data_IF_728361873577
#
_entry.id   IF_728361873577
#
_cell.length_a   1.000
_cell.length_b   1.000
_cell.length_c   1.000
_cell.angle_alpha   90.00
_cell.angle_beta   90.00
_cell.angle_gamma   90.00
#
_symmetry.space_group_name_H-M   'P 1'
#
loop_
_entity.id
_entity.type
_entity.pdbx_description
1 polymer ?
#
# COMPACT_ATOMS: atom_id res chain seq x y z
N UNK A 1 -21.87 13.23 25.42
CA UNK A 1 -21.37 12.14 24.39
C UNK A 1 -20.81 12.66 23.30
N UNK A 2 -19.63 11.88 23.04
CA UNK A 2 -18.85 11.94 21.95
C UNK A 2 -19.60 10.82 20.95
N UNK A 3 -19.52 11.61 19.92
CA UNK A 3 -20.68 10.83 18.17
C UNK A 3 -18.96 10.64 17.76
N UNK A 4 -18.54 9.43 18.16
CA UNK A 4 -17.58 9.06 16.66
C UNK A 4 -18.06 8.52 15.43
N UNK A 5 -18.00 9.56 14.49
CA UNK A 5 -18.62 8.95 13.01
C UNK A 5 -17.46 8.55 12.30
N UNK A 6 -17.68 7.10 11.63
CA UNK A 6 -16.92 6.57 11.05
C UNK A 6 -17.26 6.48 9.40
N UNK A 7 -17.36 7.63 8.56
CA UNK A 7 -18.13 7.66 7.38
C UNK A 7 -17.66 6.37 6.04
N UNK A 8 -16.30 6.49 6.20
CA UNK A 8 -15.36 5.44 5.77
C UNK A 8 -15.84 4.05 5.66
N UNK A 9 -16.54 3.52 6.88
CA UNK A 9 -16.82 2.41 6.93
C UNK A 9 -18.55 2.19 6.09
N UNK A 10 -18.85 2.70 5.71
CA UNK A 10 -20.04 2.46 5.24
C UNK A 10 -19.79 2.22 3.23
N UNK A 11 -18.73 2.37 2.92
CA UNK A 11 -17.86 1.98 1.78
C UNK A 11 -17.83 0.66 1.56
N UNK A 12 -17.46 0.20 2.93
CA UNK A 12 -17.38 -1.32 3.11
C UNK A 12 -18.58 -2.02 3.52
N UNK A 13 -19.48 -1.56 4.26
CA UNK A 13 -20.80 -2.14 4.73
C UNK A 13 -21.44 -2.36 3.74
N UNK A 14 -22.01 -1.34 2.54
CA UNK A 14 -22.64 -0.91 1.48
C UNK A 14 -22.48 -2.17 0.01
N UNK A 15 -20.87 -2.84 0.23
CA UNK A 15 -20.01 -3.75 -0.61
C UNK A 15 -21.12 -5.34 -0.88
N UNK A 16 -22.18 -5.49 -1.46
CA UNK A 16 -23.31 -6.19 -2.02
C UNK A 16 -21.42 -7.92 -1.93
N UNK A 17 -22.06 -9.00 -0.87
CA UNK A 17 -21.00 -9.63 -1.63
C UNK A 17 -21.37 -10.15 -3.05
N UNK A 18 -20.15 -10.06 -4.02
CA UNK A 18 -20.20 -10.40 -5.14
C UNK A 18 -20.50 -12.38 -5.47
N UNK A 19 -21.44 -12.57 -6.48
CA UNK A 19 -21.25 -13.84 -6.43
C UNK A 19 -19.77 -14.63 -7.09
N UNK A 20 -19.31 -16.10 -6.79
CA UNK A 20 -18.20 -16.38 -6.80
C UNK A 20 -17.31 -16.16 -5.78
N UNK A 21 -15.96 -16.84 -6.23
CA UNK A 21 -14.84 -16.51 -4.64
C UNK A 21 -14.31 -15.18 -5.08
N UNK A 22 -13.99 -14.83 -3.74
CA UNK A 22 -13.64 -13.24 -3.87
C UNK A 22 -12.27 -13.11 -4.52
N UNK A 23 -11.35 -14.27 -4.66
CA UNK A 23 -9.57 -14.16 -4.67
C UNK A 23 -9.86 -14.45 -6.09
N UNK A 24 -10.88 -15.26 -6.89
CA UNK A 24 -11.00 -15.41 -8.56
C UNK A 24 -11.20 -14.02 -9.08
N UNK A 25 -12.01 -13.84 -8.23
CA UNK A 25 -12.65 -12.47 -8.71
C UNK A 25 -11.30 -11.13 -8.39
N UNK A 26 -10.68 -11.14 -7.51
CA UNK A 26 -9.86 -10.08 -7.81
C UNK A 26 -9.21 -10.02 -8.72
N UNK A 27 -8.69 -11.44 -9.14
CA UNK A 27 -7.29 -11.65 -10.05
C UNK A 27 -7.87 -11.59 -11.50
N UNK A 28 -9.18 -11.41 -11.36
CA UNK A 28 -9.75 -11.12 -13.03
C UNK A 28 -10.45 -10.16 -13.17
N UNK A 29 -10.39 -9.00 -11.88
CA UNK A 29 -10.74 -6.99 -11.68
C UNK A 29 -10.15 -6.66 -12.85
N UNK A 30 -8.54 -6.91 -12.50
CA UNK A 30 -7.33 -6.45 -13.76
C UNK A 30 -6.74 -5.28 -12.70
N UNK A 31 -7.22 -4.57 -11.89
CA UNK A 31 -6.86 -3.72 -11.01
C UNK A 31 -6.30 -4.23 -9.70
N UNK A 32 -5.35 -4.30 -9.46
CA UNK A 32 -4.26 -4.93 -8.14
C UNK A 32 -4.61 -4.04 -7.15
N UNK A 33 -4.66 -2.67 -6.98
CA UNK A 33 -4.96 -1.98 -6.18
C UNK A 33 -6.22 -1.55 -5.70
N UNK A 34 -6.92 -1.50 -6.23
CA UNK A 34 -8.39 -2.14 -5.98
C UNK A 34 -9.15 -3.06 -5.71
N UNK A 35 -7.85 -4.08 -5.97
CA UNK A 35 -8.08 -5.81 -5.46
C UNK A 35 -7.40 -5.82 -4.00
N UNK A 36 -6.35 -5.03 -3.78
CA UNK A 36 -5.46 -4.83 -2.42
C UNK A 36 -4.34 -5.49 -2.80
N UNK A 37 -4.25 -6.54 -4.26
CA UNK A 37 -3.09 -7.42 -4.49
C UNK A 37 -1.90 -6.82 -4.06
N UNK A 38 -1.14 -7.22 -3.47
CA UNK A 38 0.44 -6.84 -3.00
C UNK A 38 1.88 -7.30 -4.09
N UNK A 39 1.61 -8.55 -4.88
CA UNK A 39 2.44 -9.25 -5.34
C UNK A 39 1.69 -10.12 -6.19
N UNK A 40 2.42 -10.70 -7.33
CA UNK A 40 1.94 -12.14 -8.18
C UNK A 40 3.23 -12.46 -8.00
N UNK A 41 3.15 -13.88 -7.83
CA UNK A 41 4.15 -14.64 -7.93
C UNK A 41 4.25 -16.09 -8.95
N UNK A 42 4.69 -17.25 -9.38
CA UNK A 42 4.34 -17.98 -10.50
C UNK A 42 2.96 -18.40 -9.98
N UNK A 43 3.10 -19.52 -8.78
CA UNK A 43 2.06 -20.11 -7.93
C UNK A 43 0.78 -19.75 -7.27
N UNK A 44 1.54 -18.57 -6.84
CA UNK A 44 0.51 -17.70 -6.01
C UNK A 44 0.34 -16.32 -6.09
N UNK A 45 -0.36 -15.32 -4.87
CA UNK A 45 -0.08 -14.00 -4.86
C UNK A 45 -0.45 -14.00 -3.79
N UNK A 46 0.08 -12.17 -2.69
CA UNK A 46 -0.26 -11.77 -1.78
C UNK A 46 -1.23 -10.34 -2.22
N UNK A 47 -1.95 -10.60 -0.95
CA UNK A 47 -3.05 -9.79 -0.70
C UNK A 47 -3.44 -9.16 0.85
N UNK A 48 -3.46 -7.91 0.76
CA UNK A 48 -4.59 -7.53 2.18
C UNK A 48 -5.78 -7.88 2.22
N UNK A 49 -5.93 -8.66 3.44
CA UNK A 49 -7.62 -8.72 3.75
C UNK A 49 -7.92 -7.65 4.07
N UNK A 50 -9.23 -7.25 3.43
CA UNK A 50 -10.00 -5.97 3.88
C UNK A 50 -10.86 -6.05 5.03
N UNK A 51 -10.70 -7.19 5.66
CA UNK A 51 -11.31 -6.81 7.15
C UNK A 51 -10.14 -7.60 8.19
N UNK A 52 -9.12 -6.49 8.44
CA UNK A 52 -7.78 -6.94 8.53
C UNK A 52 -8.09 -7.03 10.24
N UNK A 53 -7.35 -8.18 11.01
CA UNK A 53 -7.54 -8.48 12.26
C UNK A 53 -6.44 -7.31 12.82
N UNK A 54 -5.38 -7.08 12.28
CA UNK A 54 -4.31 -5.95 12.72
C UNK A 54 -3.94 -5.19 11.33
N UNK A 55 -3.57 -4.37 11.40
CA UNK A 55 -2.78 -3.19 9.92
C UNK A 55 -1.85 -4.38 9.76
N UNK A 56 -1.90 -4.19 8.49
CA UNK A 56 -0.42 -5.41 7.77
C UNK A 56 -1.38 -7.04 7.48
N UNK A 57 -2.50 -7.05 8.06
CA UNK A 57 -3.18 -8.22 8.00
C UNK A 57 -3.14 -8.56 6.32
N UNK A 58 -2.39 -9.71 5.74
CA UNK A 58 -2.36 -9.75 4.62
C UNK A 58 -2.14 -11.19 4.53
N UNK A 59 -2.96 -11.98 2.91
CA UNK A 59 -3.83 -13.48 2.94
C UNK A 59 -2.53 -13.54 1.74
N UNK A 60 -1.95 -14.87 1.38
CA UNK A 60 -1.25 -15.75 0.70
C UNK A 60 -2.03 -16.57 -0.26
N UNK A 61 -2.14 -16.63 -1.43
CA UNK A 61 -3.29 -17.30 -1.72
C UNK A 61 -2.76 -18.00 -3.11
N UNK A 62 -3.00 -19.47 -3.45
CA UNK A 62 -2.76 -20.23 -4.55
C UNK A 62 -3.81 -19.09 -5.62
N UNK A 63 -3.20 -19.54 -6.92
CA UNK A 63 -4.07 -19.40 -8.42
C UNK A 63 -4.89 -20.56 -8.53
N UNK A 64 -4.35 -21.69 -7.59
CA UNK A 64 -5.28 -22.75 -7.79
C UNK A 64 -6.57 -22.66 -7.04
N UNK A 65 -7.92 -23.05 -7.62
CA UNK A 65 -8.82 -22.47 -6.55
C UNK A 65 -9.40 -24.54 -6.05
N UNK A 66 -8.58 -24.38 -5.03
CA UNK A 66 -8.69 -25.71 -4.04
C UNK A 66 -9.06 -25.33 -2.36
N UNK A 67 -9.46 -25.97 -1.91
CA UNK A 67 -10.13 -25.62 -0.28
C UNK A 67 -8.78 -26.41 0.52
N UNK A 68 -7.73 -27.00 0.17
CA UNK A 68 -6.86 -27.60 1.32
C UNK A 68 -5.57 -27.63 0.72
N UNK A 69 -4.72 -28.13 1.19
CA UNK A 69 -3.31 -27.60 1.00
C UNK A 69 -2.65 -29.28 0.65
N UNK A 70 -3.51 -30.08 0.48
CA UNK A 70 -2.62 -31.86 0.19
C UNK A 70 -3.54 -31.53 -1.50
N UNK A 71 -4.10 -30.94 -1.60
CA UNK A 71 -4.45 -30.59 -3.52
C UNK A 71 -3.40 -29.50 -4.14
N UNK A 72 -2.19 -29.16 -3.41
CA UNK A 72 -1.51 -28.84 -4.25
C UNK A 72 -0.37 -29.37 -4.91
N UNK A 73 0.23 -29.15 -5.47
CA UNK A 73 1.66 -29.32 -6.07
C UNK A 73 2.83 -29.17 -4.87
N UNK A 74 4.20 -29.30 -5.58
CA UNK A 74 4.93 -29.38 -4.30
C UNK A 74 5.23 -27.90 -4.44
N UNK A 75 5.22 -27.90 -5.80
CA UNK A 75 5.76 -26.07 -6.13
C UNK A 75 5.27 -24.78 -5.82
N UNK A 76 3.87 -24.88 -5.59
CA UNK A 76 2.82 -24.14 -5.33
C UNK A 76 2.89 -24.34 -3.62
N UNK A 77 3.26 -24.94 -3.17
CA UNK A 77 3.28 -25.40 -1.36
C UNK A 77 4.62 -24.59 -1.08
N UNK A 78 5.50 -25.16 -1.83
CA UNK A 78 6.87 -24.50 -1.50
C UNK A 78 6.66 -22.11 -1.65
N UNK A 79 6.18 -22.23 -3.35
CA UNK A 79 6.09 -20.79 -3.24
C UNK A 79 5.03 -20.36 -2.26
N UNK A 80 4.18 -20.85 -1.62
CA UNK A 80 3.15 -19.89 -1.01
C UNK A 80 3.71 -19.96 0.81
N UNK A 81 5.00 -20.65 0.98
CA UNK A 81 5.99 -20.31 1.94
C UNK A 81 6.68 -19.30 1.62
N UNK A 82 7.63 -19.15 0.50
CA UNK A 82 8.27 -17.68 0.36
C UNK A 82 7.39 -16.65 0.34
N UNK A 83 6.36 -16.65 -0.62
CA UNK A 83 5.39 -15.61 -0.39
C UNK A 83 5.12 -14.66 1.07
N UNK A 84 4.77 -15.79 1.62
CA UNK A 84 4.32 -15.61 3.07
C UNK A 84 5.77 -14.94 4.50
N UNK A 85 6.63 -15.61 3.45
CA UNK A 85 8.24 -15.00 4.53
C UNK A 85 8.42 -13.82 3.79
N UNK A 86 8.23 -13.50 2.28
CA UNK A 86 8.04 -12.15 1.73
C UNK A 86 7.00 -10.86 2.53
N UNK A 87 5.95 -11.47 2.97
CA UNK A 87 4.98 -10.48 3.59
C UNK A 87 5.46 -10.22 4.76
N UNK A 88 5.58 -11.47 5.44
CA UNK A 88 6.72 -11.20 7.32
C UNK A 88 7.74 -10.24 6.89
N UNK A 89 8.54 -10.46 6.21
CA UNK A 89 9.92 -9.38 6.01
C UNK A 89 9.41 -7.59 5.60
N UNK A 90 8.26 -7.53 4.66
CA UNK A 90 7.80 -6.27 4.35
C UNK A 90 7.09 -5.72 5.72
N UNK A 91 6.42 -6.55 6.36
CA UNK A 91 5.32 -6.06 7.36
C UNK A 91 6.22 -5.66 8.55
N UNK A 92 7.73 -6.41 8.93
CA UNK A 92 8.35 -6.08 10.19
C UNK A 92 9.10 -4.89 9.54
N UNK A 93 9.79 -4.77 8.13
CA UNK A 93 10.34 -3.37 8.19
C UNK A 93 9.57 -2.43 7.93
N UNK A 94 8.28 -2.35 7.52
CA UNK A 94 7.79 -1.19 7.47
C UNK A 94 6.50 -0.80 8.85
N UNK A 95 6.11 -2.26 9.64
CA UNK A 95 5.59 -1.89 10.52
C UNK A 95 6.02 -1.98 12.44
N UNK A 96 7.16 -2.48 12.09
CA UNK A 96 7.88 -2.69 13.10
C UNK A 96 7.37 -3.42 14.23
N UNK A 97 6.20 -4.65 13.64
CA UNK A 97 5.59 -4.88 15.07
C UNK A 97 6.66 -6.32 15.55
N UNK A 98 6.02 -6.72 16.45
CA UNK A 98 6.96 -7.47 17.90
C UNK A 98 6.97 -8.74 17.13
N UNK A 99 6.35 -9.30 16.89
CA UNK A 99 5.94 -10.59 15.94
C UNK A 99 4.84 -10.83 15.10
N UNK A 100 4.40 -12.20 14.48
CA UNK A 100 3.46 -12.65 13.68
C UNK A 100 2.48 -14.07 13.94
N UNK A 101 0.98 -13.88 13.70
CA UNK A 101 0.51 -15.22 13.48
C UNK A 101 0.70 -15.41 12.07
N UNK A 102 0.93 -16.77 11.78
CA UNK A 102 1.09 -17.34 10.30
C UNK A 102 0.70 -18.41 10.35
N UNK A 103 -0.71 -18.79 9.47
CA UNK A 103 -1.63 -20.13 9.52
C UNK A 103 -2.73 -20.09 8.75
N UNK A 104 -3.18 -21.13 8.60
CA UNK A 104 -4.41 -21.61 7.62
C UNK A 104 -5.53 -22.02 8.95
N UNK A 105 -7.46 -21.59 8.12
CA UNK A 105 -8.24 -22.26 8.73
C UNK A 105 -8.75 -23.27 7.44
N UNK A 106 -8.62 -24.34 7.69
CA UNK A 106 -8.69 -25.49 6.47
C UNK A 106 -10.38 -26.20 7.46
N UNK A 107 -11.47 -26.07 6.20
CA UNK A 107 -12.62 -26.41 6.13
C UNK A 107 -13.58 -24.79 7.27
N UNK A 108 -14.90 -24.54 7.15
CA UNK A 108 -15.78 -24.15 7.45
C UNK A 108 -15.86 -24.04 9.17
N UNK A 109 -15.43 -25.47 9.92
CA UNK A 109 -15.48 -25.66 11.20
C UNK A 109 -14.22 -25.34 11.59
N UNK A 110 -13.15 -24.51 11.27
CA UNK A 110 -11.84 -24.19 11.46
C UNK A 110 -11.96 -22.26 11.72
N UNK A 111 -12.70 -21.90 10.85
CA UNK A 111 -13.10 -20.80 10.89
C UNK A 111 -12.82 -20.40 9.63
N UNK A 112 -12.57 -21.00 8.28
CA UNK A 112 -12.35 -19.64 7.27
C UNK A 112 -13.51 -19.37 6.78
N UNK A 113 -13.43 -18.22 6.73
CA UNK A 113 -14.32 -17.52 6.47
C UNK A 113 -14.94 -17.57 4.11
N UNK A 114 -13.50 -18.18 3.85
CA UNK A 114 -14.07 -18.47 2.47
C UNK A 114 -13.52 -19.96 2.42
N UNK A 115 -14.17 -20.76 2.38
CA UNK A 115 -13.61 -22.42 2.87
C UNK A 115 -13.34 -23.09 1.59
N UNK A 116 -13.71 -22.65 0.52
CA UNK A 116 -13.57 -22.97 -0.92
C UNK A 116 -11.96 -22.81 -1.72
N UNK A 117 -11.48 -21.75 -1.48
CA UNK A 117 -10.33 -21.62 -1.79
C UNK A 117 -9.37 -21.43 -0.48
N UNK A 118 -8.46 -21.85 -0.22
CA UNK A 118 -6.94 -21.68 0.82
C UNK A 118 -6.96 -20.28 0.48
N UNK A 119 -6.47 -19.94 1.62
CA UNK A 119 -5.21 -18.56 1.90
C UNK A 119 -4.61 -18.84 3.22
N UNK A 120 -3.37 -18.35 3.05
CA UNK A 120 -2.83 -18.41 4.46
C UNK A 120 -2.73 -16.82 5.27
N UNK A 121 -3.09 -16.72 6.47
CA UNK A 121 -2.94 -15.55 7.17
C UNK A 121 -1.18 -15.19 7.46
N UNK A 122 -1.32 -14.49 7.01
CA UNK A 122 -0.15 -13.25 7.71
C UNK A 122 -0.48 -12.25 8.58
N UNK A 123 -0.27 -12.17 9.61
CA UNK A 123 -0.87 -11.60 10.68
C UNK A 123 0.18 -10.68 11.98
N UNK A 124 0.40 -9.40 11.34
CA UNK A 124 1.44 -8.81 12.53
C UNK A 124 0.53 -8.44 13.47
N UNK A 125 1.35 -8.60 14.63
CA UNK A 125 1.36 -8.70 15.96
C UNK A 125 2.09 -7.45 17.36
N UNK A 126 1.47 -7.04 17.79
CA UNK A 126 2.19 -6.10 19.01
C UNK A 126 2.19 -6.62 20.55
N UNK A 127 2.86 -6.13 21.09
CA UNK A 127 2.69 -6.18 22.45
C UNK A 127 1.55 -5.07 22.90
N UNK A 128 0.39 -5.92 23.29
CA UNK A 128 -0.70 -4.93 23.86
C UNK A 128 -1.53 -4.62 22.59
N UNK A 129 -1.42 -5.17 21.74
CA UNK A 129 -2.88 -5.17 20.28
C UNK A 129 -4.03 -5.25 21.09
N UNK A 130 -4.12 -6.14 21.83
CA UNK A 130 -5.40 -6.78 22.58
C UNK A 130 -5.41 -5.60 23.44
N UNK A 131 -6.49 -5.02 23.42
CA UNK A 131 -6.98 -4.05 24.44
C UNK A 131 -8.36 -4.17 25.00
N UNK A 132 -9.37 -3.42 25.37
CA UNK A 132 -10.26 -3.85 26.21
C UNK A 132 -11.58 -3.70 25.40
N UNK A 133 -11.25 -2.66 24.03
CA UNK A 133 -12.16 -2.46 23.06
C UNK A 133 -13.01 -3.20 22.31
N UNK A 134 -11.82 -4.61 21.88
CA UNK A 134 -12.74 -5.38 21.12
C UNK A 134 -13.35 -6.41 22.01
N UNK A 135 -13.11 -6.44 23.27
CA UNK A 135 -13.70 -7.47 24.18
C UNK A 135 -14.97 -6.74 24.78
N UNK A 136 -14.92 -5.47 25.50
CA UNK A 136 -16.05 -4.78 25.52
C UNK A 136 -17.07 -3.79 24.62
N UNK A 137 -16.30 -3.06 23.45
CA UNK A 137 -17.22 -2.35 22.63
C UNK A 137 -17.20 -3.05 21.39
N UNK A 138 -16.80 -4.59 20.91
CA UNK A 138 -16.83 -4.96 19.59
C UNK A 138 -16.40 -4.25 18.93
N UNK A 139 -15.22 -3.65 18.84
CA UNK A 139 -14.81 -2.05 18.01
C UNK A 139 -13.23 -2.85 17.82
N UNK A 140 -12.96 -2.65 16.86
CA UNK A 140 -11.07 -2.55 16.82
C UNK A 140 -11.15 -1.23 16.15
N UNK A 141 -9.61 -0.59 16.97
CA UNK A 141 -9.04 0.31 16.86
C UNK A 141 -8.10 0.09 15.54
N UNK A 142 -8.04 0.55 14.33
CA UNK A 142 -7.04 0.09 13.49
C UNK A 142 -5.86 1.68 13.11
N UNK A 143 -5.03 1.46 13.62
CA UNK A 143 -4.11 2.72 13.47
C UNK A 143 -3.33 3.50 12.32
N UNK A 144 -3.59 2.13 11.21
CA UNK A 144 -3.15 2.90 9.87
C UNK A 144 -4.48 2.71 9.13
N UNK A 145 -4.91 3.15 8.22
CA UNK A 145 -5.73 3.23 7.00
C UNK A 145 -5.01 2.20 5.90
N UNK A 146 -6.08 1.47 5.68
CA UNK A 146 -6.02 0.48 4.21
C UNK A 146 -5.31 1.00 2.87
N UNK A 147 -5.54 2.30 2.71
CA UNK A 147 -4.52 2.42 1.40
C UNK A 147 -3.40 2.46 1.62
N UNK A 148 -2.84 3.33 2.94
CA UNK A 148 -1.97 3.78 3.47
C UNK A 148 -1.00 2.23 3.79
N UNK A 149 -1.55 1.55 4.39
CA UNK A 149 -0.99 -0.06 4.91
C UNK A 149 -0.69 -0.73 3.21
N UNK A 150 -0.98 -0.77 2.39
CA UNK A 150 -1.10 -0.75 0.79
C UNK A 150 -0.34 -0.70 0.22
N UNK A 151 -0.44 0.48 0.32
CA UNK A 151 1.25 1.52 -0.28
C UNK A 151 2.40 1.08 0.32
N UNK A 152 2.46 1.15 1.42
CA UNK A 152 4.00 1.05 1.67
C UNK A 152 4.30 -0.99 2.07
N UNK A 153 3.07 -1.36 2.02
CA UNK A 153 3.24 -2.95 1.79
C UNK A 153 3.34 -3.56 0.48
N UNK A 154 3.01 -2.70 -0.85
CA UNK A 154 3.70 -2.84 -1.74
C UNK A 154 4.95 -2.08 -2.32
N UNK A 155 5.36 -1.27 -1.35
CA UNK A 155 6.12 -0.70 -2.35
C UNK A 155 7.66 -0.82 -1.59
N UNK A 156 7.31 -1.62 -0.58
CA UNK A 156 8.47 -2.79 -0.15
C UNK A 156 8.67 -3.53 -0.75
N UNK A 157 7.52 -4.39 -0.64
CA UNK A 157 7.64 -6.04 -1.33
C UNK A 157 7.87 -5.71 -2.99
N UNK A 158 7.81 -4.53 -3.61
CA UNK A 158 8.18 -4.27 -4.80
C UNK A 158 10.30 -4.39 -4.80
N UNK A 159 10.05 -3.30 -3.63
CA UNK A 159 12.26 -3.44 -3.43
C UNK A 159 12.69 -4.97 -2.89
N UNK A 160 12.58 -5.55 -2.53
CA UNK A 160 13.07 -6.81 -1.94
C UNK A 160 12.72 -7.24 -2.77
N UNK A 161 11.72 -7.45 -3.89
CA UNK A 161 11.60 -8.53 -4.87
C UNK A 161 12.47 -7.95 -5.97
N UNK A 162 12.81 -6.72 -6.09
CA UNK A 162 13.82 -5.97 -7.01
C UNK A 162 15.27 -6.42 -6.62
N UNK A 163 15.26 -6.89 -5.65
CA UNK A 163 16.99 -7.17 -5.04
C UNK A 163 17.09 -8.14 -4.88
N UNK A 164 15.62 -9.20 -4.66
CA UNK A 164 16.38 -10.48 -4.57
C UNK A 164 16.48 -10.98 -6.08
N UNK A 165 15.71 -10.56 -7.04
CA UNK A 165 15.88 -10.56 -8.74
C UNK A 165 17.24 -9.96 -9.27
N UNK A 166 18.12 -9.04 -8.54
CA UNK A 166 19.42 -8.32 -9.06
C UNK A 166 18.52 -7.07 -9.78
N UNK A 167 17.72 -6.84 -9.80
CA UNK A 167 17.48 -5.45 -10.02
C UNK A 167 16.95 -4.77 -9.26
N UNK A 168 17.64 -4.00 -8.25
CA UNK A 168 17.21 -2.91 -7.30
C UNK A 168 16.23 -2.12 -7.72
N UNK A 169 15.47 -1.70 -6.92
CA UNK A 169 14.67 -0.43 -7.30
C UNK A 169 15.53 1.00 -5.63
N UNK A 170 16.18 1.67 -6.19
CA UNK A 170 16.92 2.85 -5.52
C UNK A 170 16.70 4.19 -4.84
N UNK A 171 15.23 4.23 -5.75
CA UNK A 171 14.76 5.44 -5.24
C UNK A 171 13.30 5.13 -5.09
N UNK A 172 13.00 6.78 -4.46
CA UNK A 172 11.41 6.54 -4.00
C UNK A 172 10.83 7.95 -4.62
N UNK A 173 9.90 8.01 -5.41
CA UNK A 173 9.37 9.19 -5.87
C UNK A 173 8.01 9.26 -4.97
N UNK A 174 7.80 10.73 -4.79
CA UNK A 174 6.22 10.70 -3.96
C UNK A 174 5.61 12.34 -4.68
N UNK A 175 4.20 11.90 -4.44
CA UNK A 175 2.95 12.87 -4.90
C UNK A 175 2.69 13.73 -3.91
N UNK A 176 3.48 14.83 -3.56
CA UNK A 176 2.45 15.41 -2.27
C UNK A 176 1.55 16.58 -2.43
N UNK A 177 0.18 15.89 -1.78
CA UNK A 177 -1.28 16.29 -1.88
C UNK A 177 -0.77 17.53 -0.65
N UNK A 178 -1.00 18.73 -0.34
CA UNK A 178 -1.26 19.83 0.17
C UNK A 178 -2.82 20.26 0.04
N UNK A 179 -3.38 19.84 1.39
CA UNK A 179 -5.00 19.93 1.26
C UNK A 179 -5.24 21.61 1.25
N UNK A 180 -6.50 21.99 0.09
CA UNK A 180 -6.19 23.07 -0.05
C UNK A 180 -5.56 23.85 -0.69
N UNK A 181 -4.65 23.60 -0.67
CA UNK A 181 -3.46 24.71 -1.92
C UNK A 181 -2.80 23.88 -3.25
N UNK A 182 -2.93 22.50 -3.48
CA UNK A 182 -2.61 21.89 -4.55
C UNK A 182 -0.95 20.51 -4.25
N UNK A 183 -0.90 20.41 -5.07
CA UNK A 183 0.04 19.33 -5.41
C UNK A 183 1.49 20.28 -6.04
N UNK A 184 2.41 19.57 -5.10
CA UNK A 184 3.78 19.65 -4.85
C UNK A 184 4.92 19.25 -6.35
N UNK A 185 5.37 20.02 -6.78
CA UNK A 185 6.45 20.06 -7.73
C UNK A 185 7.86 20.45 -7.24
N UNK A 186 8.63 19.68 -7.74
CA UNK A 186 10.22 20.19 -7.86
C UNK A 186 10.53 20.67 -9.05
N UNK A 187 11.06 21.89 -9.15
CA UNK A 187 12.07 22.10 -10.53
C UNK A 187 13.33 21.63 -10.44
N UNK A 188 14.20 20.40 -11.33
CA UNK A 188 15.34 20.89 -11.97
C UNK A 188 15.45 21.62 -13.19
N UNK A 189 16.89 22.12 -12.99
CA UNK A 189 17.58 23.55 -13.77
C UNK A 189 17.52 22.75 -15.16
N UNK A 190 17.61 21.55 -15.17
CA UNK A 190 17.74 20.74 -16.25
C UNK A 190 16.88 19.97 -17.07
N UNK A 191 16.06 19.32 -16.65
CA UNK A 191 14.90 18.31 -16.65
C UNK A 191 13.44 19.19 -16.48
N UNK A 192 13.25 20.29 -16.32
CA UNK A 192 11.95 20.98 -15.82
C UNK A 192 10.83 20.67 -14.71
N UNK A 193 9.81 20.20 -14.32
CA UNK A 193 9.02 19.68 -13.39
C UNK A 193 9.01 18.77 -13.41
N UNK A 194 8.97 18.17 -11.90
CA UNK A 194 8.70 16.51 -11.74
C UNK A 194 8.44 16.48 -10.20
N UNK A 195 7.96 15.23 -9.94
CA UNK A 195 8.01 14.77 -8.76
C UNK A 195 8.73 14.85 -7.85
N UNK A 196 8.75 14.98 -6.65
CA UNK A 196 10.04 14.63 -5.55
C UNK A 196 10.80 13.23 -5.43
N UNK A 197 11.75 13.16 -5.90
CA UNK A 197 12.37 11.56 -5.99
C UNK A 197 13.78 12.06 -5.07
N UNK A 198 13.93 10.81 -4.33
CA UNK A 198 14.92 10.42 -3.59
C UNK A 198 15.58 9.27 -3.64
N UNK A 199 17.26 8.88 -3.03
CA UNK A 199 17.38 7.99 -3.32
C UNK A 199 16.72 7.27 -1.93
N UNK A 200 16.45 5.77 -1.32
CA UNK A 200 16.31 4.78 -0.93
C UNK A 200 17.57 4.79 -0.26
N UNK A 201 17.52 4.65 1.37
CA UNK A 201 19.22 4.77 2.10
C UNK A 201 19.30 3.76 3.05
N UNK A 202 19.06 2.47 2.73
CA UNK A 202 19.45 1.29 3.36
C UNK A 202 20.09 1.42 4.65
N UNK A 203 19.55 0.79 6.19
CA UNK A 203 18.00 0.12 5.94
C UNK A 203 16.98 0.95 5.96
N UNK A 204 16.77 1.80 5.21
CA UNK A 204 15.64 2.69 5.04
C UNK A 204 14.57 1.88 4.18
N UNK A 205 13.52 1.98 4.84
CA UNK A 205 11.82 1.70 3.86
C UNK A 205 11.99 2.50 2.69
N UNK A 206 11.07 2.12 1.76
CA UNK A 206 10.39 2.78 0.22
C UNK A 206 9.50 3.85 1.08
N UNK A 207 8.53 3.51 2.02
CA UNK A 207 7.91 4.65 2.84
C UNK A 207 8.62 5.20 3.83
N UNK A 208 9.57 5.26 4.61
CA UNK A 208 10.36 6.01 5.09
C UNK A 208 11.25 6.67 4.13
N UNK A 209 11.64 6.80 2.93
CA UNK A 209 11.89 7.59 2.10
C UNK A 209 11.40 8.61 1.43
N UNK A 210 9.94 8.34 1.00
CA UNK A 210 9.26 9.21 0.96
C UNK A 210 8.64 10.09 1.71
N UNK A 211 8.47 9.89 3.18
CA UNK A 211 8.07 10.50 3.96
C UNK A 211 9.50 11.56 4.29
N UNK A 212 10.79 11.40 4.00
CA UNK A 212 11.75 12.05 4.64
C UNK A 212 11.72 12.97 3.08
N UNK A 213 11.67 12.44 2.30
CA UNK A 213 11.17 13.42 0.98
C UNK A 213 10.44 14.13 0.86
N UNK A 214 9.07 14.14 1.34
CA UNK A 214 8.29 14.94 1.85
C UNK A 214 8.02 15.94 3.34
N UNK A 215 8.82 15.14 4.38
CA UNK A 215 8.76 16.28 5.24
C UNK A 215 10.18 17.13 5.25
N UNK A 216 10.89 16.97 4.51
CA UNK A 216 11.95 17.88 3.75
C UNK A 216 11.63 18.97 3.06
N UNK A 217 10.69 18.87 2.04
CA UNK A 217 9.90 19.68 1.26
C UNK A 217 9.45 20.57 2.14
N UNK A 218 7.81 20.41 2.94
CA UNK A 218 7.34 20.74 3.74
C UNK A 218 7.12 21.21 5.56
N UNK A 219 8.22 21.00 6.06
CA UNK A 219 8.36 21.28 7.46
C UNK A 219 7.20 20.34 8.46
N UNK A 220 6.13 20.02 7.75
CA UNK A 220 4.81 19.82 8.47
C UNK A 220 4.76 18.24 8.64
N UNK A 221 3.42 17.56 9.16
CA UNK A 221 3.76 16.33 9.31
C UNK A 221 2.85 15.89 8.05
N UNK A 222 4.01 15.23 7.60
CA UNK A 222 3.23 14.28 6.70
C UNK A 222 2.88 12.26 6.67
N UNK A 223 2.01 12.12 5.97
CA UNK A 223 1.63 11.03 5.97
C UNK A 223 1.21 10.49 4.63
N UNK A 224 1.84 8.54 5.20
CA UNK A 224 1.20 8.13 3.24
C UNK A 224 -0.24 8.19 3.09
N UNK A 225 -0.59 8.15 1.97
CA UNK A 225 -2.01 8.13 1.55
C UNK A 225 -2.77 7.30 1.04
N UNK A 226 -1.75 6.45 -0.20
CA UNK A 226 -1.62 5.22 -1.24
C UNK A 226 -0.66 5.38 -2.39
N UNK A 227 -1.04 3.98 -2.93
CA UNK A 227 0.12 3.61 -4.02
C UNK A 227 0.34 4.36 -5.36
N UNK A 228 0.95 5.24 -5.54
CA UNK A 228 1.04 6.18 -7.08
C UNK A 228 1.42 5.12 -8.30
N UNK A 229 2.24 4.25 -7.92
CA UNK A 229 2.94 3.42 -8.93
C UNK A 229 4.40 3.25 -9.13
N UNK A 230 5.15 2.50 -9.94
CA UNK A 230 6.33 2.41 -10.70
C UNK A 230 6.58 2.80 -11.71
N UNK A 231 7.67 3.33 -11.91
CA UNK A 231 8.59 3.43 -12.96
C UNK A 231 10.07 3.04 -13.21
N UNK A 232 10.61 1.90 -14.33
CA UNK A 232 11.28 1.92 -14.13
C UNK A 232 12.73 2.41 -15.60
N UNK A 233 12.33 3.56 -16.02
CA UNK A 233 13.55 4.14 -16.32
C UNK A 233 13.37 5.63 -15.93
N UNK A 234 13.74 5.58 -14.99
CA UNK A 234 14.14 7.29 -14.36
C UNK A 234 15.51 7.40 -14.59
N UNK A 235 15.92 8.75 -14.49
CA UNK A 235 17.00 9.33 -14.64
C UNK A 235 18.41 8.34 -13.43
N UNK A 236 17.41 8.20 -12.02
CA UNK A 236 18.08 7.30 -10.80
C UNK A 236 17.54 5.66 -10.93
N UNK A 237 17.22 5.23 -12.35
CA UNK A 237 16.46 3.89 -12.17
C UNK A 237 15.67 3.48 -12.21
N UNK A 238 15.19 2.26 -11.82
CA UNK A 238 13.67 1.91 -11.00
C UNK A 238 13.26 2.82 -9.90
N UNK A 239 12.01 3.47 -9.79
CA UNK A 239 11.76 4.48 -9.09
C UNK A 239 10.36 3.63 -8.88
N UNK A 240 9.74 3.28 -6.81
CA UNK A 240 8.55 3.74 -6.68
C UNK A 240 7.96 4.99 -6.24
N UNK A 241 6.59 5.20 -6.55
CA UNK A 241 5.97 6.50 -6.27
C UNK A 241 5.04 5.79 -5.45
N UNK A 242 4.57 7.05 -4.12
CA UNK A 242 3.68 6.58 -3.18
C UNK A 242 2.87 8.22 -3.33
N UNK A 243 1.58 8.28 -2.48
CA UNK A 243 1.00 9.53 -2.86
C UNK A 243 1.11 9.88 -1.19
N UNK A 244 1.51 10.61 -0.88
CA UNK A 244 1.48 11.33 0.36
C UNK A 244 0.90 12.52 1.06
N UNK A 245 0.15 13.19 2.09
CA UNK A 245 -0.51 14.42 2.49
C UNK A 245 0.44 14.56 3.22
N UNK A 246 0.61 15.98 2.96
CA UNK A 246 1.56 17.12 4.40
C UNK A 246 0.35 18.08 4.68
N UNK A 247 -0.22 18.22 6.20
CA UNK A 247 -0.48 19.72 6.43
C UNK A 247 0.37 20.64 6.08
N UNK A 248 -0.58 21.50 5.87
CA UNK A 248 -0.11 22.99 5.87
C UNK A 248 0.89 23.72 6.98
N UNK A 249 2.60 23.28 6.62
CA UNK A 249 3.25 23.87 7.87
C UNK A 249 3.57 25.34 7.55
N UNK A 250 4.46 26.17 8.38
CA UNK A 250 5.20 27.64 8.29
C UNK A 250 6.05 27.39 7.32
N UNK A 251 6.51 26.31 6.30
CA UNK A 251 7.69 26.10 5.35
C UNK A 251 6.89 26.34 4.35
N UNK A 252 7.67 27.32 3.56
CA UNK A 252 7.34 27.54 2.14
C UNK A 252 8.61 26.95 1.62
N UNK A 253 8.67 26.06 0.85
CA UNK A 253 9.95 25.13 0.17
C UNK A 253 10.48 25.92 -0.82
N UNK A 254 12.00 26.22 -1.01
CA UNK A 254 12.60 26.87 -1.65
C UNK A 254 12.81 26.09 -3.14
N UNK A 255 11.69 26.68 -3.71
CA UNK A 255 12.43 25.85 -5.18
C UNK A 255 10.88 24.66 -5.92
N UNK A 256 10.09 24.32 -4.57
CA UNK A 256 8.90 23.82 -5.39
C UNK A 256 7.97 24.58 -5.58
N UNK A 257 7.53 24.45 -6.33
CA UNK A 257 5.68 24.55 -7.21
C UNK A 257 4.82 23.79 -6.50
N UNK A 258 3.72 24.91 -6.08
CA UNK A 258 2.57 24.32 -5.93
C UNK A 258 1.52 24.30 -6.98
N UNK A 259 0.92 22.71 -7.37
CA UNK A 259 0.08 23.62 -8.19
C UNK A 259 -1.28 22.93 -8.01
N UNK A 260 -2.96 23.65 -8.61
CA UNK A 260 -3.92 22.82 -8.28
C UNK A 260 -3.56 21.10 -9.31
N UNK A 261 -4.75 20.27 -8.82
CA UNK A 261 -4.28 18.88 -9.13
C UNK A 261 -4.60 19.16 -11.21
N UNK A 262 -5.81 19.66 -11.52
CA UNK A 262 -5.83 19.54 -12.59
C UNK A 262 -4.53 20.04 -13.69
N UNK A 263 -3.78 21.00 -12.99
CA UNK A 263 -2.84 21.77 -13.99
C UNK A 263 -1.63 21.03 -13.86
N UNK A 264 -1.13 19.77 -13.22
CA UNK A 264 -0.22 19.25 -12.66
C UNK A 264 -0.17 18.27 -14.31
N UNK A 265 -0.59 17.58 -14.50
CA UNK A 265 -0.29 16.59 -16.01
C UNK A 265 0.42 17.48 -16.89
N UNK A 266 0.29 18.92 -16.87
CA UNK A 266 0.39 20.21 -18.40
C UNK A 266 1.48 20.86 -17.36
N UNK A 267 1.87 20.64 -16.43
CA UNK A 267 3.68 21.26 -15.73
C UNK A 267 4.57 20.22 -15.98
N UNK A 268 3.83 18.66 -15.97
CA UNK A 268 4.87 17.60 -16.26
C UNK A 268 5.87 17.24 -17.37
N UNK A 269 6.83 16.97 -17.83
CA UNK A 269 7.54 17.14 -18.99
C UNK A 269 8.18 15.54 -19.42
N UNK A 270 8.03 14.77 -18.29
CA UNK A 270 8.10 13.23 -18.71
C UNK A 270 6.52 12.19 -19.09
N UNK A 271 6.44 11.92 -20.02
CA UNK A 271 5.52 11.28 -20.59
C UNK A 271 5.19 10.00 -19.52
N UNK A 272 6.45 8.80 -18.49
CA UNK A 272 5.86 8.44 -17.73
C UNK A 272 5.23 8.65 -16.18
N UNK A 273 5.43 10.19 -16.13
CA UNK A 273 4.96 10.61 -14.57
C UNK A 273 3.60 11.31 -14.91
N UNK A 274 3.64 11.62 -16.36
CA UNK A 274 2.06 12.45 -16.99
C UNK A 274 0.88 11.07 -16.54
N UNK A 275 1.39 10.37 -17.40
CA UNK A 275 0.56 8.83 -17.28
C UNK A 275 0.84 7.87 -15.68
N UNK A 276 1.17 8.18 -14.73
CA UNK A 276 0.69 7.94 -13.61
C UNK A 276 0.28 8.46 -13.12
N UNK A 277 0.34 10.54 -12.97
CA UNK A 277 -0.39 11.26 -12.38
C UNK A 277 -2.01 10.98 -12.89
N UNK A 278 -2.00 10.49 -14.01
CA UNK A 278 -3.79 10.62 -14.72
C UNK A 278 -4.09 9.46 -14.05
N UNK A 279 -3.71 8.54 -13.71
CA UNK A 279 -4.29 7.31 -12.69
C UNK A 279 -4.37 8.00 -11.40
N UNK A 280 -3.78 8.72 -11.02
CA UNK A 280 -3.97 9.41 -9.62
C UNK A 280 -5.00 10.53 -9.41
N UNK A 281 -5.28 10.95 -10.55
CA UNK A 281 -6.04 12.53 -10.36
C UNK A 281 -7.20 12.36 -9.76
N UNK A 282 -8.06 11.76 -9.65
CA UNK A 282 -9.55 11.36 -8.94
C UNK A 282 -8.74 10.91 -7.44
N UNK A 283 -7.67 10.20 -7.41
CA UNK A 283 -7.91 10.60 -5.98
C UNK A 283 -6.82 11.60 -5.15
N UNK A 284 -6.04 12.14 -5.59
CA UNK A 284 -5.27 13.48 -5.78
C UNK A 284 -6.25 14.63 -5.44
N UNK A 285 -7.40 15.01 -6.37
CA UNK A 285 -8.18 15.79 -6.55
C UNK A 285 -9.25 15.60 -5.21
N UNK A 286 -9.64 14.19 -4.97
CA UNK A 286 -10.60 14.25 -3.21
C UNK A 286 -9.42 14.78 -2.22
N UNK A 287 -8.04 14.35 -2.26
CA UNK A 287 -7.54 14.44 -1.04
C UNK A 287 -6.62 16.15 -0.95
N UNK A 288 -7.23 16.72 -2.43
CA UNK A 288 -6.53 18.35 -2.44
C UNK A 288 -7.83 18.69 -1.70
N UNK A 289 -9.28 18.22 -2.23
CA UNK A 289 -10.76 19.16 -1.82
C UNK A 289 -11.03 19.06 -0.54
N UNK A 290 -10.84 17.86 0.05
CA UNK A 290 -11.43 17.48 1.68
C UNK A 290 -10.86 19.02 2.80
N UNK A 291 -11.89 19.73 2.69
CA UNK A 291 -12.23 20.46 4.19
C UNK A 291 -13.47 19.80 5.15
#
# INVERSE_FOLDING_TARGET
MERLWSPWRMTYVDGARQPGCVFCNALAAGDDREMLILHRGDHGFIMLNLYPYNSGHSMVVPYQHVSTIENLDAASRAELLELASLAVEASRRILRCDGFNVGLNLGSVAGAGVADHLHMHVVPRWTGDANFMPILGDTMVMPELLPATYARMRGEIEALVGERAGHPINSAGTIIVVPGEGVVLASDDTAGLSFPVTPICPPETVSDAVLRAAGGALGGSTTIAGWAGMIDDTPAGRAVYLLATSLPGSASVPGAIVLPPESVANALTDPALIELFQKQLPIVTRLAGSM
#
